data_IF_492783007555
#
_entry.id   IF_492783007555
#
_cell.length_a   1.000
_cell.length_b   1.000
_cell.length_c   1.000
_cell.angle_alpha   90.00
_cell.angle_beta   90.00
_cell.angle_gamma   90.00
#
_symmetry.space_group_name_H-M   'P 1'
#
loop_
_entity.id
_entity.type
_entity.pdbx_description
1 polymer ?
#
# COMPACT_ATOMS: atom_id res chain seq x y z
N UNK A 1 -19.02 31.44 3.45
CA UNK A 1 -18.22 30.71 4.44
C UNK A 1 -18.60 29.13 3.64
N UNK A 2 -17.30 28.69 2.72
CA UNK A 2 -17.15 27.59 1.99
C UNK A 2 -16.75 27.05 2.65
N UNK A 3 -17.93 25.79 3.15
CA UNK A 3 -17.70 24.36 3.80
C UNK A 3 -16.80 23.70 3.58
N UNK A 4 -15.17 23.97 4.04
CA UNK A 4 -14.04 22.51 4.00
C UNK A 4 -14.49 21.33 4.43
N UNK A 5 -15.49 20.56 3.22
CA UNK A 5 -15.74 19.43 3.02
C UNK A 5 -14.32 18.41 3.95
N UNK A 6 -14.71 18.17 5.23
CA UNK A 6 -13.40 17.13 5.73
C UNK A 6 -12.68 16.27 5.16
N UNK A 7 -11.88 16.12 4.27
CA UNK A 7 -11.35 15.62 3.61
C UNK A 7 -10.51 14.32 4.15
N UNK A 8 -11.69 13.44 4.07
CA UNK A 8 -11.59 11.72 4.39
C UNK A 8 -10.30 11.40 4.11
N UNK A 9 -9.20 10.93 5.35
CA UNK A 9 -8.06 10.01 4.22
C UNK A 9 -8.50 8.67 4.92
N UNK A 10 -8.47 7.80 3.48
CA UNK A 10 -9.10 6.65 3.25
C UNK A 10 -7.63 5.88 3.72
N UNK A 11 -7.98 5.06 5.00
CA UNK A 11 -6.67 4.15 5.63
C UNK A 11 -6.32 2.81 4.70
N UNK A 12 -6.95 2.63 4.09
CA UNK A 12 -6.63 0.97 3.31
C UNK A 12 -6.28 1.53 1.86
N UNK A 13 -5.54 0.62 1.18
CA UNK A 13 -5.28 1.18 -0.28
C UNK A 13 -6.44 0.59 -1.33
N UNK A 14 -7.82 0.86 -1.08
CA UNK A 14 -8.57 0.22 -1.74
C UNK A 14 -8.64 0.55 -3.33
N UNK A 15 -7.54 1.01 -4.05
CA UNK A 15 -7.00 1.47 -5.76
C UNK A 15 -6.64 -0.28 -5.81
N UNK A 16 -6.37 -1.12 -4.71
CA UNK A 16 -5.91 -2.28 -5.56
C UNK A 16 -6.93 -3.38 -5.60
N UNK A 17 -8.39 -3.12 -5.06
CA UNK A 17 -9.51 -3.79 -5.54
C UNK A 17 -10.08 -3.66 -7.14
N UNK A 18 -9.24 -2.89 -8.04
CA UNK A 18 -9.63 -2.60 -8.88
C UNK A 18 -9.44 -4.10 -10.01
N UNK A 19 -8.10 -4.69 -9.33
CA UNK A 19 -7.76 -5.85 -9.64
C UNK A 19 -8.77 -7.09 -9.25
N UNK A 20 -8.82 -7.87 -10.30
CA UNK A 20 -10.01 -8.71 -10.09
C UNK A 20 -9.30 -10.08 -9.60
N UNK A 21 -8.06 -10.26 -9.22
CA UNK A 21 -7.51 -11.25 -8.70
C UNK A 21 -7.52 -11.09 -7.01
N UNK A 22 -7.37 -9.88 -6.60
CA UNK A 22 -7.06 -8.81 -5.43
C UNK A 22 -8.72 -8.86 -4.86
N UNK A 23 -9.87 -8.52 -5.63
CA UNK A 23 -11.01 -8.41 -5.33
C UNK A 23 -11.57 -10.27 -5.09
N UNK A 24 -11.37 -10.89 -5.63
CA UNK A 24 -11.48 -12.55 -5.23
C UNK A 24 -11.04 -13.21 -4.25
N UNK A 25 -10.15 -12.55 -3.90
CA UNK A 25 -9.25 -12.76 -2.68
C UNK A 25 -9.63 -12.33 -1.38
N UNK A 26 -9.91 -10.82 -2.09
CA UNK A 26 -10.99 -10.04 -0.83
C UNK A 26 -12.66 -10.76 -0.68
N UNK A 27 -13.19 -11.22 -1.77
CA UNK A 27 -14.42 -11.90 -1.24
C UNK A 27 -14.10 -13.50 -0.81
N UNK A 28 -13.31 -13.95 -0.96
CA UNK A 28 -12.72 -15.34 -0.20
C UNK A 28 -12.94 -15.42 0.82
N UNK A 29 -11.68 -13.90 1.06
CA UNK A 29 -11.40 -14.02 2.91
C UNK A 29 -12.89 -13.60 3.74
N UNK A 30 -12.75 -12.66 3.38
CA UNK A 30 -14.49 -12.13 4.15
C UNK A 30 -15.39 -12.94 4.27
N UNK A 31 -15.78 -14.09 2.89
CA UNK A 31 -16.70 -15.05 2.78
C UNK A 31 -16.25 -15.94 4.18
N UNK A 32 -15.00 -16.65 4.26
CA UNK A 32 -14.17 -17.33 5.32
C UNK A 32 -13.98 -17.22 6.57
N UNK A 33 -14.11 -15.61 6.88
CA UNK A 33 -14.35 -15.20 7.81
C UNK A 33 -15.92 -15.13 8.79
N UNK A 34 -16.84 -14.60 7.91
CA UNK A 34 -18.10 -15.12 8.05
C UNK A 34 -18.77 -16.79 8.65
N UNK A 35 -17.97 -17.38 7.47
CA UNK A 35 -18.72 -19.12 7.49
C UNK A 35 -18.10 -19.13 9.23
N UNK A 36 -17.46 -18.45 9.90
CA UNK A 36 -16.84 -19.02 11.12
C UNK A 36 -17.45 -18.37 12.38
N UNK A 37 -18.25 -16.90 12.09
CA UNK A 37 -19.21 -16.42 13.00
C UNK A 37 -20.26 -16.86 12.92
N UNK A 38 -20.10 -17.84 14.35
CA UNK A 38 -21.49 -18.37 14.69
C UNK A 38 -21.24 -17.61 15.98
N UNK A 39 -21.58 -16.20 16.49
CA UNK A 39 -22.02 -15.42 17.57
C UNK A 39 -23.43 -14.69 17.44
N UNK A 40 -24.51 -15.25 17.71
CA UNK A 40 -25.81 -14.71 19.00
C UNK A 40 -25.38 -14.37 19.93
N UNK A 41 -25.20 -12.68 19.53
CA UNK A 41 -25.39 -11.62 20.05
C UNK A 41 -25.77 -10.63 20.41
N UNK A 42 -26.28 -9.80 21.18
CA UNK A 42 -27.04 -8.19 20.70
C UNK A 42 -26.83 -7.56 19.16
N UNK A 43 -27.53 -7.06 18.87
CA UNK A 43 -27.65 -6.24 17.54
C UNK A 43 -26.26 -5.36 17.07
N UNK A 44 -25.36 -4.46 18.50
CA UNK A 44 -24.10 -4.09 18.23
C UNK A 44 -23.23 -4.58 18.74
N UNK A 45 -23.29 -5.70 19.15
CA UNK A 45 -21.92 -6.88 18.71
C UNK A 45 -21.92 -7.09 17.73
N UNK A 46 -22.80 -7.49 17.10
CA UNK A 46 -22.96 -7.95 15.82
C UNK A 46 -22.34 -7.52 14.84
N UNK A 47 -22.94 -6.51 14.67
CA UNK A 47 -22.18 -4.77 13.95
C UNK A 47 -20.82 -4.79 14.13
N UNK A 48 -20.77 -4.35 15.33
CA UNK A 48 -19.17 -4.55 15.47
C UNK A 48 -18.31 -5.47 15.25
N UNK A 49 -18.96 -7.02 15.15
CA UNK A 49 -17.94 -8.07 14.91
C UNK A 49 -18.05 -8.13 12.94
N UNK A 50 -19.13 -7.39 12.65
CA UNK A 50 -19.18 -7.36 10.91
C UNK A 50 -18.09 -6.38 10.56
N UNK A 51 -17.96 -4.74 11.21
CA UNK A 51 -17.37 -3.92 10.98
C UNK A 51 -15.43 -4.86 11.26
N UNK A 52 -15.38 -5.40 12.48
CA UNK A 52 -13.71 -6.07 12.29
C UNK A 52 -13.52 -6.74 11.38
N UNK A 53 -14.02 -7.47 11.04
CA UNK A 53 -14.25 -8.90 10.03
C UNK A 53 -13.90 -8.16 8.75
N UNK A 54 -14.37 -7.08 7.90
CA UNK A 54 -14.18 -6.35 7.23
C UNK A 54 -12.99 -5.31 7.13
N UNK A 55 -12.53 -5.15 8.21
CA UNK A 55 -11.43 -4.04 8.32
C UNK A 55 -10.49 -4.66 8.67
N UNK A 56 -10.08 -6.31 9.17
CA UNK A 56 -9.30 -6.83 9.09
C UNK A 56 -9.22 -7.67 7.52
N UNK A 57 -10.06 -7.96 7.31
CA UNK A 57 -9.91 -8.66 5.67
C UNK A 57 -9.08 -7.23 4.91
N UNK A 58 -9.40 -6.04 4.78
CA UNK A 58 -9.17 -5.12 4.29
C UNK A 58 -7.45 -5.03 4.53
N UNK A 59 -7.09 -5.45 6.37
CA UNK A 59 -5.69 -5.10 6.34
C UNK A 59 -5.23 -6.65 5.62
N UNK A 60 -5.68 -7.04 5.85
CA UNK A 60 -4.91 -8.61 5.04
C UNK A 60 -4.68 -8.22 3.44
N UNK A 61 -6.00 -8.25 2.73
CA UNK A 61 -5.50 -8.23 0.87
C UNK A 61 -5.21 -7.24 0.81
N UNK A 62 -5.72 -6.17 1.27
CA UNK A 62 -5.24 -4.83 0.43
C UNK A 62 -4.19 -3.99 1.12
N UNK A 63 -4.51 -4.09 2.55
CA UNK A 63 -3.47 -3.56 3.45
C UNK A 63 -3.91 -1.76 3.41
N UNK A 64 -2.36 -1.31 4.46
CA UNK A 64 -2.55 0.26 4.59
C UNK A 64 -2.01 0.45 3.48
N UNK A 65 -2.69 1.69 3.34
CA UNK A 65 -2.50 3.21 2.20
C UNK A 65 -0.77 3.80 2.46
N UNK A 66 -0.10 3.43 1.61
CA UNK A 66 1.23 4.31 1.60
C UNK A 66 1.64 5.43 1.91
N UNK A 67 2.26 6.27 2.31
CA UNK A 67 2.53 7.68 2.01
C UNK A 67 1.83 8.24 2.54
N UNK A 68 1.87 9.95 2.36
CA UNK A 68 1.48 11.00 2.59
C UNK A 68 0.30 11.00 1.53
N UNK A 69 -0.92 12.17 2.05
CA UNK A 69 -1.92 12.57 0.87
C UNK A 69 -0.52 13.22 -0.30
N UNK A 70 0.34 13.55 -0.01
CA UNK A 70 0.52 14.35 -1.33
C UNK A 70 1.56 13.08 -1.92
N UNK A 71 1.73 12.18 -1.58
CA UNK A 71 2.63 11.00 -2.27
C UNK A 71 1.56 9.85 -2.91
N UNK A 72 0.51 10.33 -3.44
CA UNK A 72 -0.85 9.11 -3.66
C UNK A 72 -0.79 9.13 -5.40
N UNK A 73 0.22 9.68 -5.54
CA UNK A 73 0.43 9.43 -6.91
C UNK A 73 1.83 7.91 -6.67
N UNK A 74 2.67 7.54 -6.30
CA UNK A 74 3.44 6.80 -5.75
C UNK A 74 3.26 5.44 -6.33
N UNK A 75 3.18 4.46 -7.07
CA UNK A 75 2.57 3.08 -7.47
C UNK A 75 2.98 2.28 -6.78
N UNK A 76 2.65 1.07 -6.22
CA UNK A 76 3.23 0.07 -6.03
C UNK A 76 4.23 -0.19 -5.81
N UNK A 77 4.23 -0.60 -7.47
CA UNK A 77 5.80 -0.88 -7.57
C UNK A 77 6.86 -0.18 -7.74
N UNK A 78 6.56 0.70 -6.93
CA UNK A 78 8.09 2.09 -7.12
C UNK A 78 7.95 1.75 -5.46
N UNK A 79 6.93 2.15 -4.72
CA UNK A 79 7.41 1.43 -2.86
C UNK A 79 8.33 0.40 -2.60
N UNK A 80 7.69 -0.71 -3.56
CA UNK A 80 8.69 -1.98 -3.69
C UNK A 80 9.90 -1.54 -3.58
N UNK A 81 10.20 -1.02 -5.11
CA UNK A 81 11.78 -0.88 -4.78
C UNK A 81 12.10 0.40 -3.75
N UNK A 82 11.66 1.54 -3.16
CA UNK A 82 11.76 2.38 -1.94
C UNK A 82 12.32 1.09 -0.88
N UNK A 83 11.35 0.07 -0.77
CA UNK A 83 11.74 -0.65 0.35
C UNK A 83 13.49 -1.98 0.43
N UNK A 84 13.26 -2.30 -1.49
CA UNK A 84 14.83 -2.86 -1.74
C UNK A 84 15.87 -1.76 -1.29
N UNK A 85 15.45 -0.45 -1.64
CA UNK A 85 16.76 0.65 -1.84
C UNK A 85 16.84 0.13 -0.14
N UNK A 86 15.92 0.46 0.56
CA UNK A 86 16.22 0.47 2.05
C UNK A 86 16.80 -0.52 2.70
N UNK A 87 16.27 -1.79 2.27
CA UNK A 87 17.44 -3.09 2.50
C UNK A 87 18.47 -2.71 2.45
N UNK A 88 19.04 -2.33 0.99
CA UNK A 88 20.30 -1.92 0.53
C UNK A 88 21.22 -1.24 1.35
N UNK A 89 20.14 -0.40 1.54
CA UNK A 89 20.91 1.13 2.70
C UNK A 89 21.46 0.12 3.72
N UNK A 90 20.45 -0.70 4.39
CA UNK A 90 20.74 -1.27 5.78
C UNK A 90 21.81 -2.41 5.71
N UNK A 91 21.91 -3.15 4.19
CA UNK A 91 23.19 -3.69 4.60
C UNK A 91 24.26 -3.21 4.61
N UNK A 92 24.63 -1.88 4.13
CA UNK A 92 25.36 -1.05 3.58
C UNK A 92 25.84 -0.40 4.82
N UNK A 93 25.20 -0.26 6.12
CA UNK A 93 25.45 0.46 7.12
C UNK A 93 26.17 -0.83 8.32
N UNK A 94 25.42 -2.13 8.09
CA UNK A 94 26.08 -3.39 8.68
C UNK A 94 27.16 -3.84 8.08
N UNK A 95 27.68 -3.74 7.13
CA UNK A 95 28.61 -4.52 6.26
C UNK A 95 29.52 -4.68 7.00
N UNK A 96 30.26 -5.48 7.08
CA UNK A 96 31.41 -5.97 8.02
C UNK A 96 32.69 -6.04 7.48
N UNK A 97 33.04 -6.30 6.23
CA UNK A 97 34.06 -6.51 4.85
C UNK A 97 33.70 -5.52 3.84
N UNK A 98 34.82 -5.33 2.81
CA UNK A 98 34.74 -4.38 2.08
C UNK A 98 33.96 -4.91 1.16
N UNK A 99 33.81 -6.55 0.81
CA UNK A 99 33.43 -6.70 -0.56
C UNK A 99 31.88 -7.07 -0.15
N UNK A 100 31.33 -6.75 0.98
CA UNK A 100 30.18 -6.95 1.16
C UNK A 100 29.43 -5.03 1.04
N UNK A 101 30.41 -4.32 1.72
CA UNK A 101 29.81 -2.78 1.43
C UNK A 101 30.30 -2.58 -0.26
N UNK A 102 30.80 -3.14 -1.05
CA UNK A 102 31.03 -2.09 -2.42
C UNK A 102 29.67 -3.08 -3.19
N UNK A 103 29.16 -4.21 -2.50
CA UNK A 103 28.01 -5.01 -3.42
C UNK A 103 26.69 -3.84 -3.00
N UNK A 104 26.88 -3.49 -1.26
CA UNK A 104 25.67 -2.93 -0.86
C UNK A 104 25.45 -1.56 -1.36
N UNK A 105 26.39 -0.88 -1.71
CA UNK A 105 27.05 0.62 -2.60
C UNK A 105 26.60 0.34 -3.76
N UNK A 106 26.84 -0.51 -4.34
CA UNK A 106 26.16 -1.10 -5.80
C UNK A 106 24.82 -0.91 -6.15
N UNK A 107 24.15 -2.04 -5.06
CA UNK A 107 22.98 -2.39 -5.68
C UNK A 107 22.23 -0.89 -4.76
N UNK A 108 22.57 -0.13 -3.65
CA UNK A 108 21.93 1.25 -3.44
C UNK A 108 22.01 2.41 -4.48
N UNK A 109 22.95 2.24 -5.32
CA UNK A 109 23.17 3.43 -6.28
C UNK A 109 22.06 3.22 -7.30
N UNK A 110 21.90 1.49 -7.90
CA UNK A 110 21.44 1.36 -8.92
C UNK A 110 19.77 1.35 -8.37
N UNK A 111 19.42 1.10 -7.11
CA UNK A 111 17.98 1.31 -6.92
C UNK A 111 17.59 2.44 -6.54
N UNK A 112 18.29 3.33 -6.22
CA UNK A 112 18.63 4.76 -6.14
C UNK A 112 18.17 5.62 -7.59
N UNK A 113 18.86 5.16 -8.43
CA UNK A 113 18.31 5.61 -10.02
C UNK A 113 16.98 4.71 -10.64
N UNK A 114 16.80 3.75 -10.18
CA UNK A 114 15.67 3.55 -10.58
C UNK A 114 14.26 3.43 -9.75
N UNK A 115 14.48 4.27 -8.81
CA UNK A 115 13.42 4.76 -7.95
C UNK A 115 13.18 6.43 -8.25
N UNK A 116 14.73 6.84 -8.50
CA UNK A 116 13.91 8.10 -9.12
C UNK A 116 13.21 8.10 -10.47
N UNK A 117 13.75 7.12 -11.27
CA UNK A 117 13.07 7.64 -13.09
C UNK A 117 11.49 6.54 -12.72
N UNK A 118 11.27 5.74 -11.46
CA UNK A 118 10.12 5.01 -11.07
C UNK A 118 9.01 6.36 -10.90
N UNK A 119 9.67 6.83 -9.92
CA UNK A 119 8.93 8.37 -9.11
C UNK A 119 8.27 9.16 -10.00
N UNK A 120 9.40 9.72 -11.33
CA UNK A 120 8.93 10.59 -12.04
C UNK A 120 8.20 9.78 -13.18
N UNK A 121 8.66 8.64 -13.82
CA UNK A 121 7.15 8.09 -14.52
C UNK A 121 5.82 7.80 -13.51
N UNK A 122 5.88 7.70 -12.40
CA UNK A 122 4.68 7.33 -11.51
C UNK A 122 3.85 8.98 -11.83
N UNK A 123 4.96 10.10 -10.96
CA UNK A 123 4.03 11.44 -10.92
C UNK A 123 3.73 11.76 -12.39
N UNK A 124 4.32 11.95 -13.55
CA UNK A 124 3.85 12.35 -15.29
C UNK A 124 2.47 11.26 -15.41
N UNK A 125 2.38 9.99 -14.64
CA UNK A 125 1.14 9.15 -15.10
C UNK A 125 0.21 9.67 -14.89
N UNK A 126 0.55 9.89 -13.05
CA UNK A 126 -0.92 10.92 -12.54
C UNK A 126 -1.05 12.08 -13.19
N UNK A 127 -0.27 13.32 -13.73
CA UNK A 127 -1.03 14.13 -14.01
C UNK A 127 -1.55 14.00 -15.21
N UNK A 128 -1.04 13.14 -16.15
CA UNK A 128 -1.79 12.81 -17.48
C UNK A 128 -3.18 12.23 -16.95
N UNK A 129 -3.17 11.22 -16.46
CA UNK A 129 -4.75 10.72 -16.26
C UNK A 129 -5.52 11.89 -15.63
N UNK A 130 -4.84 12.73 -14.77
CA UNK A 130 -6.23 14.14 -13.80
C UNK A 130 -5.88 14.97 -15.04
N UNK A 131 -5.30 15.12 -16.11
CA UNK A 131 -5.35 15.85 -17.31
C UNK A 131 -6.84 15.12 -18.40
N UNK A 132 -6.56 14.41 -18.85
CA UNK A 132 -7.18 13.35 -19.31
C UNK A 132 -9.11 13.46 -18.85
N UNK A 133 -9.06 13.75 -17.52
CA UNK A 133 -10.37 13.63 -17.07
C UNK A 133 -11.23 14.99 -16.55
N UNK A 134 -10.48 16.04 -16.94
CA UNK A 134 -10.82 17.53 -16.88
C UNK A 134 -11.34 18.07 -18.23
#
# INVERSE_FOLDING_TARGET
MQEKKLQVTRPFAVEKLKDQATTACFSLELRNRFAVLDEAGTLEEEWTSVKRAIQDCAQNVVGRRRGKRKEQWIKGSTWEKIDERKYWKLRREQAKNENELEEATSRYAELDRIVKRSCRRDKKAWFSQKGAVA
#
